data_IF_562937283610
#
_entry.id   IF_562937283610
#
_cell.length_a   1.000
_cell.length_b   1.000
_cell.length_c   1.000
_cell.angle_alpha   90.00
_cell.angle_beta   90.00
_cell.angle_gamma   90.00
#
_symmetry.space_group_name_H-M   'P 1'
#
loop_
_entity.id
_entity.type
_entity.pdbx_description
1 polymer ?
#
# COMPACT_ATOMS: atom_id res chain seq x y z
N UNK A 1 8.77 -23.94 -2.58
CA UNK A 1 9.65 -23.54 -1.16
C UNK A 1 9.01 -23.96 0.13
N UNK A 2 7.75 -24.09 0.65
CA UNK A 2 6.90 -24.69 1.83
C UNK A 2 7.21 -26.02 1.94
N UNK A 3 7.26 -26.99 1.22
CA UNK A 3 6.99 -28.31 1.06
C UNK A 3 8.65 -28.84 0.99
N UNK A 4 9.82 -27.96 0.84
CA UNK A 4 11.20 -28.60 1.43
C UNK A 4 11.51 -27.86 2.76
N UNK A 5 10.70 -26.72 3.04
CA UNK A 5 11.42 -26.43 4.69
C UNK A 5 10.15 -27.53 5.73
N UNK A 6 8.87 -28.02 5.16
CA UNK A 6 8.69 -28.81 5.95
C UNK A 6 9.04 -30.11 6.26
N UNK A 7 9.69 -30.55 5.06
CA UNK A 7 10.55 -32.39 4.53
C UNK A 7 11.83 -31.72 5.73
N UNK A 8 12.58 -30.44 5.35
CA UNK A 8 13.99 -29.78 6.37
C UNK A 8 13.89 -30.39 7.98
N UNK A 9 12.74 -29.98 8.28
CA UNK A 9 11.77 -29.80 9.62
C UNK A 9 11.93 -31.23 10.40
N UNK A 10 11.35 -32.17 9.08
CA UNK A 10 11.31 -33.28 9.97
C UNK A 10 13.13 -34.16 9.72
N UNK A 11 14.15 -33.53 9.21
CA UNK A 11 14.59 -34.17 9.12
C UNK A 11 15.98 -34.74 10.22
N UNK A 12 16.25 -35.54 10.67
CA UNK A 12 16.93 -36.38 11.39
C UNK A 12 18.67 -35.85 11.40
N UNK A 13 19.19 -35.73 10.30
CA UNK A 13 20.92 -35.93 10.57
C UNK A 13 20.77 -34.78 9.09
N UNK A 14 21.77 -34.34 9.28
CA UNK A 14 22.57 -33.12 8.50
C UNK A 14 23.27 -34.00 6.72
N UNK A 15 23.87 -34.80 7.53
CA UNK A 15 24.52 -35.71 6.57
C UNK A 15 23.76 -37.01 5.62
N UNK A 16 22.32 -37.44 6.23
CA UNK A 16 21.32 -37.98 5.45
C UNK A 16 20.56 -36.91 4.69
N UNK A 17 19.68 -35.80 4.87
CA UNK A 17 19.77 -34.91 4.36
C UNK A 17 19.91 -34.18 2.96
N UNK A 18 21.75 -33.67 2.94
CA UNK A 18 22.45 -33.76 2.22
C UNK A 18 22.36 -34.83 0.65
N UNK A 19 22.61 -35.79 1.41
CA UNK A 19 22.31 -36.96 0.33
C UNK A 19 21.25 -37.21 -0.51
N UNK A 20 20.26 -36.83 0.32
CA UNK A 20 18.87 -37.32 -0.39
C UNK A 20 18.90 -36.15 -1.18
N UNK A 21 18.74 -35.12 -0.92
CA UNK A 21 19.13 -33.81 -2.00
C UNK A 21 19.89 -34.06 -3.46
N UNK A 22 21.28 -34.20 -2.92
CA UNK A 22 21.85 -34.57 -3.78
C UNK A 22 21.71 -35.39 -5.20
N UNK A 23 20.54 -36.72 -4.49
CA UNK A 23 19.93 -37.61 -5.78
C UNK A 23 19.38 -37.09 -6.95
N UNK A 24 18.60 -36.29 -6.71
CA UNK A 24 17.76 -35.27 -6.97
C UNK A 24 18.26 -34.37 -8.11
N UNK A 25 19.41 -33.82 -8.06
CA UNK A 25 20.26 -33.52 -8.69
C UNK A 25 20.87 -34.29 -9.92
N UNK A 26 21.50 -33.98 -11.03
CA UNK A 26 21.80 -34.46 -12.43
C UNK A 26 23.34 -34.78 -11.66
N UNK A 27 23.68 -36.12 -12.30
CA UNK A 27 25.44 -36.36 -11.95
C UNK A 27 26.12 -34.94 -11.85
N UNK A 28 26.16 -34.73 -12.95
CA UNK A 28 27.21 -33.76 -13.41
C UNK A 28 27.39 -32.75 -12.39
N UNK A 29 26.46 -32.32 -11.55
CA UNK A 29 26.51 -30.84 -10.74
C UNK A 29 26.24 -31.44 -9.36
N UNK A 30 26.58 -32.90 -8.95
CA UNK A 30 26.29 -33.24 -7.36
C UNK A 30 27.38 -32.57 -6.49
N UNK A 31 28.54 -33.28 -7.27
CA UNK A 31 29.88 -32.44 -6.24
C UNK A 31 30.25 -31.15 -5.89
N UNK A 32 29.85 -30.23 -7.38
CA UNK A 32 29.73 -28.41 -6.87
C UNK A 32 28.81 -28.17 -5.74
N UNK A 33 27.36 -28.81 -6.09
CA UNK A 33 26.14 -28.78 -5.48
C UNK A 33 26.54 -29.16 -3.64
N UNK A 34 27.24 -29.97 -3.33
CA UNK A 34 27.28 -31.03 -2.25
C UNK A 34 28.56 -29.49 -1.46
N UNK A 35 29.51 -29.65 -2.15
CA UNK A 35 30.46 -28.47 -1.71
C UNK A 35 29.54 -27.50 -1.17
N UNK A 36 28.95 -26.72 -2.00
CA UNK A 36 28.12 -25.40 -1.86
C UNK A 36 27.14 -25.38 -0.46
N UNK A 37 26.35 -26.58 -0.39
CA UNK A 37 25.69 -27.20 0.71
C UNK A 37 26.12 -27.31 2.00
N UNK A 38 27.66 -28.03 1.97
CA UNK A 38 28.31 -28.20 3.06
C UNK A 38 29.00 -26.53 3.50
N UNK A 39 29.49 -25.66 2.95
CA UNK A 39 29.77 -24.61 3.03
C UNK A 39 28.77 -24.25 3.26
N UNK A 40 27.89 -23.84 2.87
CA UNK A 40 26.43 -23.28 3.52
C UNK A 40 26.10 -23.95 4.94
N UNK A 41 26.08 -24.81 5.40
CA UNK A 41 25.36 -25.29 5.95
C UNK A 41 26.81 -25.07 7.36
N UNK A 42 27.98 -25.20 7.38
CA UNK A 42 29.32 -24.46 7.96
C UNK A 42 29.09 -23.18 8.59
N UNK A 43 28.74 -22.16 7.54
CA UNK A 43 28.53 -21.17 7.64
C UNK A 43 27.57 -20.14 8.63
N UNK A 44 26.02 -21.08 8.31
CA UNK A 44 25.67 -20.37 9.01
C UNK A 44 25.40 -21.38 10.13
N UNK A 45 25.67 -22.58 11.03
CA UNK A 45 25.89 -22.87 12.27
C UNK A 45 27.18 -22.05 12.83
N UNK A 46 28.54 -21.95 12.47
CA UNK A 46 29.25 -21.15 13.26
C UNK A 46 28.29 -19.36 13.55
N UNK A 47 27.23 -19.05 12.88
CA UNK A 47 26.94 -17.99 13.55
C UNK A 47 25.72 -17.73 15.32
N UNK A 48 26.19 -17.10 16.15
CA UNK A 48 25.56 -17.12 17.02
C UNK A 48 24.63 -15.29 17.05
N UNK A 49 23.44 -15.44 16.94
CA UNK A 49 22.91 -14.77 17.04
C UNK A 49 21.20 -14.95 17.98
N UNK A 50 20.72 -14.00 18.01
CA UNK A 50 19.23 -14.14 19.32
C UNK A 50 18.32 -14.98 18.67
N UNK A 51 18.01 -14.61 17.14
CA UNK A 51 17.36 -15.45 16.17
C UNK A 51 17.84 -16.97 15.81
N UNK A 52 19.14 -17.09 15.23
CA UNK A 52 19.52 -18.75 15.70
C UNK A 52 19.23 -19.55 17.02
N UNK A 53 19.48 -18.61 18.00
CA UNK A 53 19.12 -19.33 19.38
C UNK A 53 17.47 -19.52 19.40
N UNK A 54 16.90 -18.55 19.06
CA UNK A 54 15.54 -18.91 19.34
C UNK A 54 14.98 -20.16 18.41
N UNK A 55 15.66 -20.32 16.71
CA UNK A 55 15.55 -21.51 16.66
C UNK A 55 15.95 -22.73 16.82
N UNK A 56 16.82 -22.33 17.49
CA UNK A 56 17.50 -24.27 18.20
C UNK A 56 17.06 -24.43 19.37
N UNK A 57 16.54 -23.71 20.43
CA UNK A 57 16.32 -23.70 21.91
C UNK A 57 15.08 -22.72 22.02
N UNK A 58 14.63 -22.23 21.66
CA UNK A 58 12.81 -21.30 21.89
C UNK A 58 13.26 -20.13 22.62
N UNK A 59 14.53 -19.66 22.83
CA UNK A 59 15.13 -18.65 23.61
C UNK A 59 14.76 -17.12 23.00
N UNK A 60 14.81 -16.36 23.96
CA UNK A 60 14.06 -15.34 23.85
C UNK A 60 14.61 -13.77 22.99
N UNK A 61 13.76 -13.64 22.28
CA UNK A 61 14.32 -12.54 20.65
C UNK A 61 15.03 -11.55 20.99
N UNK A 62 16.22 -10.81 21.02
CA UNK A 62 16.68 -9.74 21.49
C UNK A 62 17.01 -8.96 19.89
N UNK A 63 17.02 -7.82 20.38
CA UNK A 63 17.50 -6.61 19.48
C UNK A 63 17.74 -5.88 20.00
N UNK A 64 19.21 -5.29 19.81
CA UNK A 64 19.62 -4.23 20.56
C UNK A 64 20.56 -3.38 19.61
N UNK A 65 20.05 -1.95 20.28
CA UNK A 65 20.75 -0.70 19.80
C UNK A 65 22.17 -0.80 19.76
N UNK A 66 22.46 0.78 19.10
CA UNK A 66 23.98 0.74 18.98
C UNK A 66 24.53 1.07 20.16
N UNK A 67 23.79 1.47 21.83
CA UNK A 67 24.49 1.19 23.38
C UNK A 67 23.97 -0.24 23.19
N UNK A 68 24.15 -1.05 22.96
CA UNK A 68 24.07 -2.51 23.19
C UNK A 68 22.77 -2.82 24.44
N UNK A 69 21.77 -1.67 24.33
CA UNK A 69 20.35 -1.71 25.49
C UNK A 69 19.39 -2.88 24.53
N UNK A 70 19.20 -3.67 24.92
CA UNK A 70 17.56 -4.29 24.35
C UNK A 70 16.43 -3.25 24.37
N UNK A 71 15.76 -3.79 22.87
CA UNK A 71 14.60 -2.54 22.56
C UNK A 71 13.80 -3.80 23.17
N UNK A 72 12.27 -3.18 23.04
CA UNK A 72 11.32 -4.23 24.13
C UNK A 72 11.49 -5.49 23.49
N UNK A 73 10.39 -6.06 24.04
CA UNK A 73 10.22 -7.72 23.82
C UNK A 73 9.56 -7.71 22.49
N UNK A 74 7.97 -6.82 22.68
CA UNK A 74 7.20 -6.51 21.84
C UNK A 74 7.89 -6.24 20.26
N UNK A 75 8.75 -5.65 20.32
CA UNK A 75 9.22 -4.76 19.41
C UNK A 75 10.27 -6.13 18.39
N UNK A 76 11.23 -6.67 18.92
CA UNK A 76 11.87 -7.62 18.90
C UNK A 76 11.32 -9.12 18.31
N UNK A 77 10.40 -9.55 18.94
CA UNK A 77 9.12 -10.34 18.11
C UNK A 77 8.28 -9.90 17.00
N UNK A 78 8.24 -8.59 16.68
CA UNK A 78 7.06 -8.40 15.57
C UNK A 78 8.02 -7.78 14.21
N UNK A 79 9.87 -7.91 14.64
CA UNK A 79 10.27 -7.37 14.13
C UNK A 79 10.81 -9.02 13.50
N UNK A 80 11.34 -9.64 14.15
CA UNK A 80 12.17 -11.58 13.53
C UNK A 80 10.88 -12.04 13.11
N UNK A 81 9.11 -11.58 13.13
CA UNK A 81 8.30 -12.39 12.71
C UNK A 81 7.73 -11.45 11.01
N UNK A 82 9.07 -10.93 10.88
CA UNK A 82 8.14 -10.35 9.39
C UNK A 82 7.25 -9.20 9.58
N UNK A 83 6.63 -8.83 10.79
CA UNK A 83 5.54 -7.35 10.69
C UNK A 83 6.47 -6.05 10.38
N UNK A 84 7.63 -6.25 11.35
CA UNK A 84 7.90 -4.49 11.22
C UNK A 84 9.04 -4.36 10.17
N UNK A 85 8.99 -3.16 9.79
CA UNK A 85 9.65 -3.01 8.29
C UNK A 85 11.15 -3.03 8.80
N UNK A 86 12.14 -3.48 8.10
CA UNK A 86 13.58 -2.81 7.83
C UNK A 86 13.99 -1.76 8.00
N UNK A 87 13.08 -1.09 7.46
CA UNK A 87 13.19 0.66 7.46
C UNK A 87 12.76 1.25 8.88
N UNK A 88 12.56 0.25 9.93
CA UNK A 88 12.30 0.53 11.38
C UNK A 88 13.49 0.54 12.14
N UNK A 89 13.80 -1.03 11.97
CA UNK A 89 15.93 -0.89 12.47
C UNK A 89 16.68 0.06 11.95
N UNK A 90 16.16 0.52 10.65
CA UNK A 90 17.33 1.19 9.92
C UNK A 90 17.41 2.98 10.73
N UNK A 91 16.03 3.01 11.08
CA UNK A 91 15.70 4.10 11.98
C UNK A 91 16.44 4.02 13.39
N UNK A 92 15.95 2.75 14.12
CA UNK A 92 15.92 2.87 15.24
C UNK A 92 17.72 2.80 16.21
N UNK A 93 18.14 1.82 14.70
CA UNK A 93 19.44 1.50 15.28
C UNK A 93 21.08 2.03 14.53
N UNK A 94 20.74 2.42 13.30
CA UNK A 94 21.60 3.06 12.50
C UNK A 94 21.50 4.45 11.99
N UNK A 95 20.46 4.83 12.54
CA UNK A 95 19.53 6.55 12.57
C UNK A 95 19.94 7.04 10.56
N UNK A 96 19.90 5.86 9.68
CA UNK A 96 20.02 6.35 8.51
C UNK A 96 19.01 5.43 7.35
N UNK A 97 18.45 6.20 6.72
CA UNK A 97 17.03 5.80 5.75
C UNK A 97 17.58 5.91 4.32
N UNK A 98 17.30 5.54 3.76
CA UNK A 98 16.74 5.40 2.05
C UNK A 98 15.65 5.43 1.02
N UNK A 99 15.38 6.42 1.01
CA UNK A 99 13.92 6.26 0.51
C UNK A 99 13.79 5.48 -0.93
N UNK A 100 12.91 4.68 -1.00
CA UNK A 100 13.06 4.00 -2.06
C UNK A 100 12.14 4.85 -3.30
N UNK A 101 13.18 4.67 -4.36
CA UNK A 101 12.79 5.15 -5.96
C UNK A 101 11.52 5.19 -6.20
N UNK A 102 10.77 6.41 -6.61
CA UNK A 102 9.11 6.35 -7.19
C UNK A 102 9.30 6.79 -8.69
N UNK A 103 7.97 6.58 -9.38
CA UNK A 103 8.01 7.02 -10.52
C UNK A 103 8.07 8.36 -10.20
N UNK A 104 8.12 9.62 -10.28
CA UNK A 104 8.39 10.87 -9.48
C UNK A 104 8.48 11.64 -10.49
N UNK A 105 8.24 12.63 -10.37
CA UNK A 105 7.96 13.98 -11.14
C UNK A 105 9.51 14.92 -10.52
N UNK A 106 10.62 15.28 -11.66
CA UNK A 106 11.71 15.48 -10.54
C UNK A 106 11.74 17.31 -10.56
N UNK A 107 10.60 17.63 -11.54
CA UNK A 107 10.30 18.69 -11.73
C UNK A 107 9.93 19.38 -10.04
N UNK A 108 9.02 18.42 -9.25
CA UNK A 108 8.11 18.84 -7.87
C UNK A 108 9.45 18.53 -7.26
N UNK A 109 8.70 18.54 -5.97
CA UNK A 109 9.68 18.20 -4.22
C UNK A 109 9.75 16.62 -4.65
N UNK A 110 10.31 15.89 -3.80
CA UNK A 110 10.29 14.57 -3.91
C UNK A 110 8.72 13.94 -3.18
N UNK A 111 8.00 13.38 -3.86
CA UNK A 111 6.83 12.20 -3.05
C UNK A 111 7.01 12.08 -1.84
N UNK A 112 7.53 11.85 -1.26
CA UNK A 112 8.01 11.65 -0.03
C UNK A 112 8.59 13.09 1.44
N UNK A 113 7.90 14.30 0.42
CA UNK A 113 7.93 15.52 1.38
C UNK A 113 6.66 15.52 2.13
N UNK A 114 5.72 15.58 1.17
CA UNK A 114 3.81 14.75 1.56
C UNK A 114 4.04 13.73 3.36
N UNK A 115 4.90 12.85 3.89
CA UNK A 115 4.70 12.09 4.48
C UNK A 115 6.03 12.31 5.54
N UNK A 116 6.83 13.35 5.12
CA UNK A 116 7.59 14.03 6.07
C UNK A 116 7.17 14.02 7.57
N UNK A 117 5.90 14.73 7.99
CA UNK A 117 5.44 14.39 9.40
C UNK A 117 5.42 13.29 9.73
N UNK A 118 5.00 12.06 9.37
CA UNK A 118 4.43 11.32 9.17
C UNK A 118 5.37 10.48 10.34
N UNK A 119 6.67 10.42 9.16
CA UNK A 119 7.86 10.05 9.56
C UNK A 119 8.51 10.70 10.60
N UNK A 120 9.09 12.07 10.86
CA UNK A 120 9.15 12.71 12.14
C UNK A 120 8.32 12.07 12.96
N UNK A 121 7.38 11.79 13.03
CA UNK A 121 6.25 11.44 14.40
C UNK A 121 6.78 9.96 14.94
N UNK A 122 6.76 8.61 13.69
CA UNK A 122 8.10 7.52 13.57
C UNK A 122 8.74 7.54 13.99
N UNK A 123 9.54 8.60 13.68
CA UNK A 123 11.09 8.57 14.85
C UNK A 123 10.85 9.11 15.72
N UNK A 124 9.87 9.49 16.56
CA UNK A 124 9.85 9.72 17.38
C UNK A 124 9.56 8.93 18.67
N UNK A 125 8.35 7.92 17.69
CA UNK A 125 7.65 6.75 18.42
C UNK A 125 9.03 5.76 18.75
N UNK A 126 9.37 5.13 17.66
CA UNK A 126 10.69 4.65 17.57
C UNK A 126 11.96 4.99 18.17
N UNK A 127 12.63 5.64 18.41
CA UNK A 127 13.95 6.38 18.67
C UNK A 127 14.36 6.89 20.36
N UNK A 128 12.72 6.41 21.09
CA UNK A 128 13.32 6.05 22.31
C UNK A 128 14.35 7.49 23.52
N UNK A 129 14.26 8.20 22.60
CA UNK A 129 15.00 9.60 22.68
C UNK A 129 15.01 10.16 23.96
N UNK A 130 15.55 10.45 24.90
CA UNK A 130 15.37 11.13 26.35
C UNK A 130 15.18 12.87 25.76
N UNK A 131 14.24 13.71 26.32
CA UNK A 131 14.09 15.44 26.34
C UNK A 131 15.95 15.83 26.07
N UNK A 132 16.06 16.62 25.26
CA UNK A 132 17.25 17.09 24.78
C UNK A 132 18.38 16.58 24.22
N UNK A 133 18.38 15.17 23.80
CA UNK A 133 18.76 14.45 22.97
C UNK A 133 18.64 14.76 21.72
N UNK A 134 20.29 15.54 20.79
CA UNK A 134 20.68 15.52 19.65
C UNK A 134 20.33 14.38 18.52
N UNK A 135 19.35 13.76 18.84
CA UNK A 135 19.33 12.99 18.00
C UNK A 135 18.01 13.13 16.40
N UNK A 136 19.34 12.73 15.59
CA UNK A 136 18.49 12.62 14.62
C UNK A 136 18.65 11.53 13.18
N UNK A 137 17.76 12.10 12.16
CA UNK A 137 17.96 10.59 11.45
C UNK A 137 18.34 10.95 10.13
N UNK A 138 19.48 10.67 9.30
CA UNK A 138 19.96 10.96 8.10
C UNK A 138 18.54 10.40 6.92
N UNK A 139 18.12 11.06 6.63
CA UNK A 139 17.29 10.73 5.51
C UNK A 139 17.74 10.72 4.13
N UNK A 140 18.16 9.92 3.34
CA UNK A 140 18.39 9.95 1.83
C UNK A 140 17.18 10.08 0.99
N UNK A 141 17.75 11.18 0.03
CA UNK A 141 16.08 11.80 -0.94
C UNK A 141 16.70 12.23 -2.19
N UNK A 142 15.95 12.53 -2.82
CA UNK A 142 16.39 13.65 -4.10
C UNK A 142 15.81 15.03 -3.63
N UNK A 143 16.72 15.61 -4.55
CA UNK A 143 16.38 17.09 -4.94
C UNK A 143 16.55 17.36 -5.99
N UNK A 144 15.53 17.89 -7.16
CA UNK A 144 15.84 17.68 -8.36
C UNK A 144 16.37 16.22 -8.79
N UNK A 145 17.45 16.60 -9.73
CA UNK A 145 17.75 14.95 -10.34
C UNK A 145 18.76 14.31 -9.22
N UNK A 146 19.18 15.08 -7.78
CA UNK A 146 20.46 14.51 -7.37
C UNK A 146 19.99 13.87 -6.10
N UNK A 147 20.41 12.89 -5.80
CA UNK A 147 20.50 12.52 -3.90
C UNK A 147 21.09 13.44 -3.33
N UNK A 148 20.05 13.70 -2.40
CA UNK A 148 20.82 14.98 -1.08
C UNK A 148 20.39 13.70 0.44
N UNK A 149 21.05 14.25 1.21
CA UNK A 149 21.44 13.88 2.40
C UNK A 149 20.45 14.98 3.80
N UNK A 150 19.83 14.48 4.45
CA UNK A 150 18.63 15.01 5.01
C UNK A 150 18.83 14.95 6.71
N UNK A 151 19.09 15.98 7.00
CA UNK A 151 19.36 15.39 8.54
C UNK A 151 17.41 15.95 9.34
N UNK A 152 16.63 14.83 9.45
CA UNK A 152 15.50 14.70 10.00
C UNK A 152 15.46 14.77 11.60
N UNK A 153 14.34 15.83 12.27
CA UNK A 153 14.72 15.58 13.71
C UNK A 153 13.13 14.66 14.16
N UNK A 154 12.91 13.81 15.23
CA UNK A 154 11.82 13.46 15.56
C UNK A 154 10.87 14.50 15.91
N UNK A 155 10.01 14.48 15.65
CA UNK A 155 8.49 14.65 16.49
C UNK A 155 8.23 14.12 18.24
N UNK A 156 8.49 14.79 18.92
CA UNK A 156 7.88 13.67 20.50
C UNK A 156 6.49 14.57 20.85
N UNK A 157 5.90 15.18 20.00
CA UNK A 157 4.66 16.03 20.04
C UNK A 157 3.32 15.58 19.22
N UNK A 158 2.20 15.22 19.37
CA UNK A 158 1.33 15.43 18.37
C UNK A 158 0.19 16.20 19.03
N UNK A 159 -0.48 16.89 18.01
CA UNK A 159 -1.75 17.42 18.15
C UNK A 159 -2.66 17.14 18.94
N UNK A 160 -3.42 17.40 20.10
CA UNK A 160 -4.42 16.81 20.45
C UNK A 160 -4.41 15.81 21.49
N UNK A 161 -3.22 15.21 21.31
CA UNK A 161 -2.70 13.64 21.91
C UNK A 161 -1.81 14.56 23.22
N UNK A 162 -0.75 15.53 22.71
CA UNK A 162 0.29 15.38 23.42
C UNK A 162 1.48 14.80 23.24
N UNK A 163 2.03 14.84 24.48
CA UNK A 163 3.71 13.75 24.45
C UNK A 163 3.26 12.39 24.20
N UNK A 164 4.53 11.89 23.25
CA UNK A 164 4.65 10.41 22.61
C UNK A 164 4.52 9.44 23.47
N UNK A 165 4.49 8.55 23.84
CA UNK A 165 4.53 7.28 24.31
C UNK A 165 5.80 6.77 24.50
N UNK A 166 7.11 6.54 25.04
CA UNK A 166 8.02 5.60 24.71
C UNK A 166 8.29 4.36 24.31
N UNK A 167 8.83 3.87 23.21
CA UNK A 167 8.84 2.48 22.88
C UNK A 167 8.20 1.23 23.82
N UNK A 168 8.64 1.38 24.51
CA UNK A 168 8.26 0.28 25.74
C UNK A 168 6.55 0.51 26.26
N UNK A 169 6.29 1.64 26.33
CA UNK A 169 5.19 2.18 27.04
C UNK A 169 4.14 1.84 25.91
N UNK A 170 4.39 1.49 24.73
CA UNK A 170 3.17 0.98 23.50
C UNK A 170 2.53 -0.06 24.18
N UNK A 171 3.35 -1.08 24.50
CA UNK A 171 2.34 -2.27 24.92
C UNK A 171 1.52 -2.34 26.02
N UNK A 172 1.59 -1.26 27.32
CA UNK A 172 1.25 -0.93 28.56
C UNK A 172 -0.67 -0.32 28.01
N UNK A 173 -0.42 0.57 26.51
CA UNK A 173 -1.68 1.57 26.16
C UNK A 173 -2.61 0.36 26.28
N UNK A 174 -3.58 0.91 26.43
CA UNK A 174 -5.09 0.47 25.95
C UNK A 174 -5.35 0.72 24.29
N UNK A 175 -6.04 -0.47 23.51
CA UNK A 175 -6.69 -0.42 22.42
C UNK A 175 -7.08 1.48 21.97
N UNK A 176 -8.15 1.77 23.16
CA UNK A 176 -8.53 3.37 22.69
C UNK A 176 -7.62 3.77 22.62
N UNK A 177 -6.26 4.28 23.69
CA UNK A 177 -5.51 5.13 23.58
C UNK A 177 -4.49 4.74 22.50
N UNK A 178 -4.24 3.41 21.95
CA UNK A 178 -3.77 3.41 20.66
C UNK A 178 -4.55 3.73 19.53
N UNK A 179 -5.71 3.56 19.54
CA UNK A 179 -6.49 4.85 18.51
C UNK A 179 -6.57 5.97 18.76
N UNK A 180 -6.63 6.50 19.44
CA UNK A 180 -6.38 8.01 19.63
C UNK A 180 -5.70 8.69 19.43
N UNK A 181 -4.40 8.13 19.62
CA UNK A 181 -2.79 8.83 18.93
C UNK A 181 -2.95 8.57 17.66
N UNK A 182 -3.24 7.71 17.05
CA UNK A 182 -3.18 7.22 15.08
C UNK A 182 -3.75 8.26 14.81
N UNK A 183 -5.39 8.45 15.40
CA UNK A 183 -6.73 9.71 15.37
C UNK A 183 -6.02 10.86 15.09
N UNK A 184 -5.16 11.09 15.73
CA UNK A 184 -4.39 12.28 16.09
C UNK A 184 -3.10 12.35 15.04
N UNK A 185 -2.58 11.72 15.23
CA UNK A 185 -1.83 11.69 13.72
C UNK A 185 -1.91 12.14 12.50
N UNK A 186 -2.87 11.48 12.35
CA UNK A 186 -3.97 11.55 11.29
C UNK A 186 -4.62 12.94 10.92
N UNK A 187 -4.83 13.59 11.73
CA UNK A 187 -5.94 14.41 12.41
C UNK A 187 -7.51 14.07 11.72
N UNK A 188 -7.83 12.76 11.79
CA UNK A 188 -9.00 11.83 11.21
C UNK A 188 -9.34 10.77 12.26
N UNK A 189 -10.73 11.54 12.49
CA UNK A 189 -11.55 10.64 13.70
C UNK A 189 -12.42 9.54 13.00
N UNK A 190 -11.68 8.50 12.50
CA UNK A 190 -12.63 7.24 11.48
C UNK A 190 -13.81 6.80 12.21
N UNK A 191 -14.06 6.60 13.56
CA UNK A 191 -15.10 5.85 14.30
C UNK A 191 -16.13 6.61 14.62
N UNK A 192 -15.34 7.99 14.43
CA UNK A 192 -16.72 9.33 14.23
C UNK A 192 -17.80 9.47 13.23
N UNK A 193 -16.81 8.91 12.17
CA UNK A 193 -17.39 8.45 10.85
C UNK A 193 -18.15 7.45 10.29
N UNK A 194 -18.46 6.80 11.20
CA UNK A 194 -19.01 4.81 10.96
C UNK A 194 -18.63 4.19 10.03
N UNK A 195 -17.87 5.36 9.15
CA UNK A 195 -17.47 3.70 8.31
C UNK A 195 -17.26 2.18 8.66
N UNK A 196 -16.93 1.25 7.25
CA UNK A 196 -16.80 -0.07 7.86
C UNK A 196 -14.71 0.13 8.13
N UNK A 197 -14.94 -0.53 9.26
CA UNK A 197 -13.54 -0.57 9.91
C UNK A 197 -12.32 -0.95 8.92
N UNK A 198 -12.34 -1.56 7.44
CA UNK A 198 -11.30 -2.03 6.60
C UNK A 198 -11.11 -0.68 5.59
N UNK A 199 -11.60 0.13 5.87
CA UNK A 199 -11.38 1.53 5.34
C UNK A 199 -10.67 2.51 6.14
N UNK A 200 -10.85 2.58 7.82
CA UNK A 200 -11.09 3.60 8.39
C UNK A 200 -9.16 4.12 8.24
N UNK A 201 -8.44 2.66 8.28
CA UNK A 201 -6.73 3.83 7.99
C UNK A 201 -6.35 4.02 6.58
N UNK A 202 -7.47 3.75 5.41
CA UNK A 202 -7.43 3.97 3.68
C UNK A 202 -8.04 5.55 3.81
N UNK A 203 -9.17 5.31 4.30
CA UNK A 203 -10.01 7.19 4.63
C UNK A 203 -9.28 8.05 5.47
N UNK A 204 -8.57 7.76 6.78
CA UNK A 204 -7.56 8.26 7.37
C UNK A 204 -6.34 9.26 6.78
N UNK A 205 -5.74 8.25 5.45
CA UNK A 205 -4.63 8.54 4.65
C UNK A 205 -4.95 9.39 3.70
N UNK A 206 -5.72 9.35 2.83
CA UNK A 206 -6.09 9.87 1.91
C UNK A 206 -6.54 11.51 2.62
N UNK A 207 -7.61 11.48 3.45
CA UNK A 207 -8.01 12.76 4.43
C UNK A 207 -6.70 13.33 4.37
N UNK A 208 -5.54 12.44 5.04
CA UNK A 208 -4.43 13.23 5.70
C UNK A 208 -3.41 13.43 4.23
N UNK A 209 -3.35 12.92 3.48
CA UNK A 209 -2.69 13.32 2.24
C UNK A 209 -3.23 14.71 1.22
N UNK A 210 -4.62 14.34 0.92
CA UNK A 210 -5.21 15.45 0.45
C UNK A 210 -4.75 17.13 1.15
N UNK A 211 -4.95 17.12 2.38
CA UNK A 211 -4.48 17.79 3.13
C UNK A 211 -2.98 18.37 3.19
N UNK A 212 -1.78 17.67 2.99
CA UNK A 212 -0.53 18.19 3.13
C UNK A 212 -0.14 17.41 1.68
N UNK A 213 -0.64 17.20 0.96
CA UNK A 213 0.06 17.07 -0.47
C UNK A 213 0.42 18.62 -1.03
N UNK A 214 1.49 18.93 -1.91
CA UNK A 214 2.56 19.79 -2.01
C UNK A 214 1.91 20.72 -3.00
N UNK A 215 1.06 20.17 -3.78
CA UNK A 215 -0.02 20.85 -4.20
C UNK A 215 -1.47 20.81 -3.81
N UNK A 216 -2.70 21.51 -4.43
CA UNK A 216 -4.01 20.64 -4.49
C UNK A 216 -4.06 19.76 -5.56
N UNK A 217 -4.70 18.80 -5.21
CA UNK A 217 -4.61 17.32 -5.80
C UNK A 217 -6.10 17.82 -7.10
N UNK A 218 -6.21 16.75 -7.80
CA UNK A 218 -7.33 16.48 -8.93
C UNK A 218 -8.29 15.94 -7.97
N UNK A 219 -9.67 16.64 -8.24
CA UNK A 219 -10.70 15.88 -7.59
C UNK A 219 -11.18 14.34 -8.42
N UNK A 220 -11.22 14.44 -9.33
CA UNK A 220 -11.37 13.44 -9.92
C UNK A 220 -10.43 12.13 -9.70
N UNK A 221 -9.17 12.62 -8.95
CA UNK A 221 -8.44 11.55 -8.28
C UNK A 221 -9.20 10.67 -7.41
N UNK A 222 -9.79 11.84 -6.84
CA UNK A 222 -10.11 11.29 -5.40
C UNK A 222 -12.00 10.17 -5.52
N UNK A 223 -12.48 10.87 -7.00
CA UNK A 223 -13.71 9.89 -6.82
C UNK A 223 -12.95 8.47 -7.54
N UNK A 224 -12.08 8.49 -8.82
CA UNK A 224 -11.43 7.49 -8.98
C UNK A 224 -10.54 6.16 -8.00
N UNK A 225 -10.56 7.31 -6.83
CA UNK A 225 -9.53 6.29 -5.87
C UNK A 225 -10.47 5.95 -4.85
N UNK A 226 -11.82 6.53 -4.02
CA UNK A 226 -12.83 5.81 -3.66
C UNK A 226 -13.74 4.77 -4.73
N UNK A 227 -13.88 5.13 -5.72
CA UNK A 227 -14.28 4.04 -7.03
C UNK A 227 -13.61 2.84 -6.73
N UNK A 228 -12.26 3.04 -6.97
CA UNK A 228 -11.20 1.59 -7.14
C UNK A 228 -11.08 1.31 -6.09
N UNK A 229 -11.47 1.70 -4.96
CA UNK A 229 -11.57 0.89 -3.62
C UNK A 229 -12.92 -0.47 -3.80
N UNK A 230 -14.48 0.44 -4.00
CA UNK A 230 -15.07 0.12 -4.17
C UNK A 230 -15.30 -1.22 -4.89
N UNK A 231 -14.46 -1.41 -6.11
CA UNK A 231 -14.35 -2.06 -7.28
C UNK A 231 -13.83 -2.84 -6.83
N UNK A 232 -12.27 -2.67 -6.47
CA UNK A 232 -11.62 -4.07 -5.79
C UNK A 232 -11.92 -4.72 -5.24
N UNK A 233 -12.85 -4.39 -4.09
CA UNK A 233 -13.76 -5.68 -3.40
C UNK A 233 -14.33 -6.19 -4.01
N UNK A 234 -15.20 -5.76 -4.83
CA UNK A 234 -16.41 -6.89 -5.64
C UNK A 234 -15.51 -7.64 -6.83
N UNK A 235 -14.27 -7.44 -6.73
CA UNK A 235 -13.45 -7.92 -7.82
C UNK A 235 -13.30 -9.63 -6.93
N UNK A 236 -13.83 -10.97 -7.62
CA UNK A 236 -13.28 -12.37 -7.11
C UNK A 236 -11.69 -12.64 -7.15
N UNK A 237 -11.11 -12.91 -5.89
CA UNK A 237 -10.00 -13.20 -5.94
C UNK A 237 -9.18 -13.54 -6.89
N UNK A 238 -9.89 -15.17 -7.62
CA UNK A 238 -9.17 -15.81 -8.45
C UNK A 238 -9.12 -14.25 -9.82
N UNK A 239 -9.60 -13.62 -9.87
CA UNK A 239 -9.97 -12.34 -11.06
C UNK A 239 -8.40 -11.71 -10.89
N UNK A 240 -7.55 -11.56 -9.91
CA UNK A 240 -6.34 -10.85 -9.48
C UNK A 240 -5.30 -11.40 -10.07
N UNK A 241 -5.54 -12.75 -9.61
CA UNK A 241 -4.13 -13.76 -10.26
C UNK A 241 -3.74 -14.44 -11.56
N UNK A 242 -3.76 -13.61 -12.29
CA UNK A 242 -3.85 -14.49 -14.03
C UNK A 242 -2.55 -14.09 -14.06
N UNK A 243 -1.66 -15.06 -13.45
CA UNK A 243 -0.34 -15.65 -14.20
C UNK A 243 0.02 -17.30 -13.42
N UNK A 244 -0.50 -18.29 -14.89
CA UNK A 244 0.21 -19.10 -14.74
C UNK A 244 1.23 -19.54 -14.16
N UNK A 245 1.92 -19.57 -12.95
CA UNK A 245 3.19 -19.82 -12.74
C UNK A 245 2.82 -21.22 -12.07
N UNK A 246 3.44 -22.31 -12.71
CA UNK A 246 3.92 -23.69 -12.29
C UNK A 246 4.09 -23.96 -11.09
N UNK A 247 3.29 -24.78 -10.00
CA UNK A 247 2.89 -25.26 -9.38
C UNK A 247 2.13 -24.56 -7.51
N UNK A 248 0.85 -25.21 -7.86
CA UNK A 248 0.10 -24.78 -6.66
C UNK A 248 0.47 -24.79 -5.41
N UNK A 249 0.95 -23.75 -4.66
CA UNK A 249 0.72 -23.57 -3.23
C UNK A 249 -0.38 -23.53 -2.42
N UNK A 250 -0.92 -24.36 -1.80
CA UNK A 250 -1.60 -24.67 -0.81
C UNK A 250 -1.26 -23.47 0.24
N UNK A 251 -2.80 -22.91 -0.01
CA UNK A 251 -2.52 -21.39 0.57
C UNK A 251 -2.87 -22.00 2.63
N UNK A 252 -1.93 -21.92 2.95
CA UNK A 252 -2.33 -22.16 4.81
C UNK A 252 -2.78 -20.92 5.23
N UNK A 253 -3.70 -20.42 4.59
CA UNK A 253 -4.66 -19.29 5.27
C UNK A 253 -5.85 -19.25 4.71
N UNK A 254 -6.61 -20.57 5.46
CA UNK A 254 -8.16 -20.64 4.99
C UNK A 254 -9.05 -19.26 5.65
N UNK A 255 -8.99 -18.05 4.39
CA UNK A 255 -9.72 -17.53 4.61
C UNK A 255 -11.06 -17.11 3.25
N UNK A 256 -11.85 -18.20 3.50
CA UNK A 256 -12.63 -18.55 2.40
C UNK A 256 -14.24 -17.35 2.80
N UNK A 257 -13.95 -16.36 3.50
CA UNK A 257 -15.04 -15.38 3.92
C UNK A 257 -15.39 -14.69 2.63
N UNK A 258 -16.39 -14.48 1.94
CA UNK A 258 -16.80 -13.87 0.79
C UNK A 258 -16.87 -12.66 1.35
N UNK A 259 -16.26 -11.38 0.47
CA UNK A 259 -16.28 -10.05 0.84
C UNK A 259 -17.87 -9.38 1.03
N UNK A 260 -18.07 -9.23 2.60
CA UNK A 260 -19.83 -9.05 2.24
C UNK A 260 -19.26 -7.20 1.35
N UNK A 261 -20.38 -6.47 0.85
CA UNK A 261 -20.66 -5.27 0.23
C UNK A 261 -20.57 -4.27 1.40
N UNK A 262 -21.36 -4.56 2.65
CA UNK A 262 -21.34 -3.51 3.84
C UNK A 262 -19.88 -3.02 4.31
N UNK A 263 -18.79 -4.07 3.79
CA UNK A 263 -17.17 -4.00 4.69
C UNK A 263 -16.82 -2.45 3.89
N UNK A 264 -17.83 -2.02 2.66
CA UNK A 264 -16.88 -1.39 2.09
C UNK A 264 -18.15 0.01 1.63
N UNK A 265 -19.30 -0.51 1.40
CA UNK A 265 -20.73 0.47 1.61
C UNK A 265 -21.91 0.39 1.90
N UNK A 266 -21.54 1.19 2.87
CA UNK A 266 -22.86 1.46 4.03
C UNK A 266 -24.26 1.23 2.97
N UNK A 267 -25.21 0.47 3.61
CA UNK A 267 -26.47 0.48 2.83
C UNK A 267 -27.06 -0.22 1.58
N UNK A 268 -26.07 -0.90 1.20
CA UNK A 268 -26.15 -2.15 0.41
C UNK A 268 -26.40 -3.66 1.06
N UNK A 269 -27.34 -4.33 0.99
CA UNK A 269 -27.57 -5.76 1.28
C UNK A 269 -26.81 -6.37 0.15
N UNK A 270 -26.17 -7.85 0.87
CA UNK A 270 -25.53 -8.33 -0.32
C UNK A 270 -26.70 -9.22 -1.35
N UNK A 271 -27.78 -9.18 -0.86
CA UNK A 271 -29.35 -9.95 -1.58
C UNK A 271 -29.49 -8.92 -2.65
N UNK A 272 -28.84 -7.36 -2.71
CA UNK A 272 -28.88 -6.61 -4.07
C UNK A 272 -27.45 -6.92 -4.85
N UNK A 273 -26.36 -7.35 -4.41
CA UNK A 273 -25.22 -7.78 -4.84
C UNK A 273 -25.08 -9.05 -5.69
N UNK A 274 -25.61 -9.39 -6.59
CA UNK A 274 -25.92 -10.46 -7.24
C UNK A 274 -24.75 -10.67 -8.24
N UNK A 275 -24.22 -12.25 -8.48
CA UNK A 275 -22.77 -12.16 -9.03
C UNK A 275 -23.19 -11.93 -10.62
N UNK A 276 -24.33 -11.74 -10.68
CA UNK A 276 -24.96 -11.05 -12.14
C UNK A 276 -24.47 -9.31 -12.61
N UNK A 277 -24.53 -8.63 -11.31
CA UNK A 277 -24.53 -7.46 -11.03
C UNK A 277 -22.97 -7.15 -10.78
N UNK A 278 -22.37 -8.01 -9.95
CA UNK A 278 -20.71 -7.24 -10.01
C UNK A 278 -20.36 -7.97 -11.44
N UNK A 279 -20.53 -8.98 -12.06
CA UNK A 279 -19.83 -9.35 -13.28
C UNK A 279 -20.32 -8.27 -14.67
N UNK A 280 -21.18 -7.66 -14.17
CA UNK A 280 -21.62 -6.39 -15.15
C UNK A 280 -20.89 -4.94 -14.91
N UNK A 281 -20.97 -4.72 -13.72
CA UNK A 281 -20.23 -3.75 -13.08
C UNK A 281 -18.73 -4.00 -13.55
N UNK A 282 -18.15 -5.03 -13.37
CA UNK A 282 -16.88 -5.33 -13.63
C UNK A 282 -16.27 -5.50 -15.03
N UNK A 283 -17.38 -5.84 -16.04
CA UNK A 283 -17.35 -5.74 -17.46
C UNK A 283 -17.31 -3.58 -17.52
N UNK A 284 -18.06 -3.47 -16.89
CA UNK A 284 -18.34 -1.83 -17.68
C UNK A 284 -16.87 -0.95 -17.07
N UNK A 285 -16.31 -1.05 -16.39
CA UNK A 285 -14.89 -1.03 -15.72
C UNK A 285 -13.81 -1.84 -16.95
N UNK A 286 -14.17 -3.07 -17.40
CA UNK A 286 -13.02 -3.51 -17.64
C UNK A 286 -11.77 -2.87 -18.45
N UNK A 287 -12.02 -1.66 -19.49
CA UNK A 287 -11.13 -0.62 -19.74
C UNK A 287 -10.05 0.03 -19.17
N UNK A 288 -10.53 0.16 -17.93
CA UNK A 288 -9.50 1.19 -17.18
C UNK A 288 -8.44 0.51 -16.46
N UNK A 289 -8.64 -1.00 -16.16
CA UNK A 289 -7.68 -2.03 -15.54
C UNK A 289 -6.53 -2.75 -16.77
N UNK A 290 -6.26 -2.42 -18.10
CA UNK A 290 -5.37 -2.31 -18.96
C UNK A 290 -4.43 -1.21 -18.76
N UNK A 291 -3.24 -1.61 -19.21
CA UNK A 291 -1.75 -0.70 -19.45
C UNK A 291 -2.75 0.76 -20.55
N UNK A 292 -2.03 2.14 -19.89
CA UNK A 292 -2.34 3.37 -20.47
C UNK A 292 -1.55 3.08 -21.91
N UNK A 293 -2.20 3.80 -22.75
CA UNK A 293 -1.09 3.67 -24.29
C UNK A 293 -0.90 5.43 -23.99
N UNK A 294 -0.04 5.93 -24.46
CA UNK A 294 0.79 6.67 -24.48
C UNK A 294 1.45 7.11 -25.94
N UNK A 295 1.22 8.06 -26.35
CA UNK A 295 1.44 8.73 -27.65
C UNK A 295 1.83 9.94 -28.01
N UNK A 296 1.90 10.84 -28.88
CA UNK A 296 1.80 12.21 -29.14
C UNK A 296 0.47 12.46 -29.12
N UNK A 297 -0.60 12.28 -29.11
CA UNK A 297 -2.16 12.46 -28.64
C UNK A 297 -1.92 12.47 -27.62
N UNK A 298 -1.66 11.28 -26.63
CA UNK A 298 -1.90 10.93 -25.35
C UNK A 298 -0.56 10.68 -24.11
N UNK A 299 -0.68 11.86 -23.68
CA UNK A 299 1.05 12.05 -22.86
C UNK A 299 0.65 11.22 -21.88
N UNK A 300 1.84 11.12 -20.99
CA UNK A 300 2.31 10.70 -20.05
C UNK A 300 2.16 11.75 -18.97
N UNK A 301 0.88 11.42 -17.94
CA UNK A 301 0.04 12.82 -16.98
C UNK A 301 1.85 12.27 -15.95
N UNK A 302 2.59 13.17 -15.12
CA UNK A 302 3.49 13.30 -14.75
C UNK A 302 2.81 13.53 -13.09
N UNK A 303 2.36 14.73 -13.79
CA UNK A 303 1.44 15.48 -12.08
C UNK A 303 0.56 14.68 -11.25
N UNK A 304 -0.19 14.05 -12.51
CA UNK A 304 -1.30 12.55 -11.96
C UNK A 304 -0.40 11.42 -10.92
N UNK A 305 0.88 10.92 -11.92
CA UNK A 305 1.25 10.05 -11.03
C UNK A 305 2.36 10.59 -9.89
N UNK A 306 2.65 11.63 -9.79
CA UNK A 306 3.16 12.06 -8.67
C UNK A 306 2.47 12.40 -7.14
N UNK A 307 0.88 12.97 -7.86
CA UNK A 307 0.04 12.45 -6.77
C UNK A 307 0.04 11.26 -6.17
N UNK A 308 -0.27 10.47 -7.28
CA UNK A 308 -0.55 8.91 -6.80
C UNK A 308 0.62 8.26 -5.66
N UNK A 309 1.84 9.13 -6.12
CA UNK A 309 3.00 8.63 -5.16
C UNK A 309 3.38 8.65 -4.06
N UNK A 310 2.46 10.63 -3.74
CA UNK A 310 2.25 11.17 -2.72
C UNK A 310 1.76 10.21 -1.54
N UNK A 311 0.55 9.90 -2.29
CA UNK A 311 -0.52 8.96 -1.44
C UNK A 311 0.13 7.83 -1.24
N UNK A 312 1.02 6.42 -2.00
CA UNK A 312 1.69 5.63 -1.63
C UNK A 312 2.51 5.73 -0.35
N UNK A 313 3.52 7.21 -0.75
CA UNK A 313 4.72 7.01 0.84
C UNK A 313 3.51 7.09 1.97
N UNK A 314 2.60 8.20 2.20
CA UNK A 314 1.77 8.13 3.41
C UNK A 314 1.01 7.03 3.64
N UNK A 315 0.26 6.21 3.00
CA UNK A 315 0.45 5.18 2.78
C UNK A 315 1.10 3.91 3.50
N UNK A 316 2.60 4.12 3.25
CA UNK A 316 3.30 3.40 3.81
C UNK A 316 3.85 3.49 4.91
N UNK A 317 3.84 4.88 5.41
CA UNK A 317 4.03 5.27 6.87
C UNK A 317 2.84 4.96 7.72
N UNK A 318 1.50 5.04 7.16
CA UNK A 318 0.30 4.70 7.87
C UNK A 318 0.38 3.42 7.94
N UNK A 319 0.81 2.27 7.34
CA UNK A 319 0.81 1.07 8.23
C UNK A 319 2.19 0.18 9.06
N UNK A 320 3.46 1.45 8.71
CA UNK A 320 4.06 1.39 9.71
C UNK A 320 3.96 2.11 11.08
N UNK A 321 3.06 3.19 11.42
CA UNK A 321 2.83 3.90 12.45
C UNK A 321 1.64 2.27 13.08
N UNK A 322 0.60 2.42 12.17
CA UNK A 322 -0.40 1.15 12.77
C UNK A 322 0.17 0.36 13.41
N UNK A 323 1.00 -0.28 13.02
CA UNK A 323 2.37 -1.91 13.42
C UNK A 323 2.94 -1.58 14.43
N UNK A 324 3.15 -0.20 14.90
CA UNK A 324 4.35 0.41 15.69
C UNK A 324 3.89 0.25 17.01
N UNK A 325 2.32 1.14 16.55
CA UNK A 325 1.01 1.03 18.17
C UNK A 325 -0.06 -0.15 17.89
N UNK A 326 1.00 -1.42 17.86
CA UNK A 326 0.34 -2.87 17.74
C UNK A 326 -0.75 -2.72 17.49
N UNK A 327 -1.17 -2.09 16.28
CA UNK A 327 -2.50 -2.37 15.43
C UNK A 327 -3.71 -2.09 15.72
N UNK A 328 -4.03 -1.08 16.41
CA UNK A 328 -5.26 -0.38 17.27
C UNK A 328 -6.14 -0.32 16.33
N UNK A 329 -5.94 -0.45 14.59
CA UNK A 329 -6.63 -0.88 12.92
C UNK A 329 -6.62 -1.79 12.32
N UNK A 330 -6.93 -2.32 11.95
CA UNK A 330 -6.62 -3.65 11.17
C UNK A 330 -5.96 -3.05 10.02
N UNK A 331 -4.78 -3.93 9.14
CA UNK A 331 -3.97 -3.25 8.25
C UNK A 331 -4.44 -3.16 6.84
N UNK A 332 -4.24 -2.16 6.34
CA UNK A 332 -4.86 -1.88 4.96
C UNK A 332 -4.74 -2.98 4.14
N UNK A 333 -5.40 -3.80 3.20
CA UNK A 333 -5.24 -4.57 2.40
C UNK A 333 -5.01 -3.86 0.93
N UNK A 334 -3.82 -3.40 0.43
CA UNK A 334 -3.45 -2.76 -0.77
C UNK A 334 -4.09 -3.32 -1.59
N UNK A 335 -3.84 -4.31 -1.92
CA UNK A 335 -4.33 -5.27 -3.11
C UNK A 335 -5.63 -4.64 -3.70
N UNK A 336 -6.73 -4.58 -2.29
CA UNK A 336 -7.79 -4.52 -2.41
C UNK A 336 -8.11 -2.69 -2.36
N UNK A 337 -7.29 -1.78 -2.28
CA UNK A 337 -7.28 -0.84 -2.00
C UNK A 337 -6.91 0.09 -3.01
N UNK A 338 -6.17 -0.39 -3.50
CA UNK A 338 -4.93 0.18 -4.92
C UNK A 338 -4.98 -0.17 -6.30
N UNK A 339 -5.10 0.16 -6.55
CA UNK A 339 -4.37 0.10 -8.18
C UNK A 339 -3.75 1.51 -9.34
N UNK A 340 -2.82 1.37 -9.46
CA UNK A 340 -2.62 2.29 -10.12
C UNK A 340 -2.76 2.76 -11.15
N UNK A 341 -2.95 1.80 -12.23
CA UNK A 341 -3.55 1.66 -13.60
C UNK A 341 -4.84 1.63 -13.82
N UNK A 342 -5.83 1.42 -13.31
CA UNK A 342 -7.10 1.77 -12.86
C UNK A 342 -6.89 3.65 -12.43
N UNK A 343 -6.31 3.83 -11.40
CA UNK A 343 -6.55 5.26 -10.97
C UNK A 343 -6.14 6.40 -12.05
N UNK A 344 -5.18 5.78 -12.57
CA UNK A 344 -4.28 6.79 -13.75
C UNK A 344 -5.25 6.76 -15.10
N UNK A 345 -6.30 5.58 -15.68
CA UNK A 345 -7.09 5.95 -17.06
C UNK A 345 -8.12 6.33 -16.75
N UNK A 346 -8.71 6.06 -15.64
CA UNK A 346 -10.21 6.39 -14.80
C UNK A 346 -9.99 7.96 -14.62
N UNK A 347 -9.43 8.77 -14.22
CA UNK A 347 -8.63 9.88 -14.10
C UNK A 347 -8.71 10.47 -14.68
N UNK A 348 -7.88 10.22 -15.76
CA UNK A 348 -7.82 11.02 -17.28
C UNK A 348 -8.97 10.97 -18.01
N UNK A 349 -9.87 9.78 -17.76
CA UNK A 349 -11.29 9.83 -18.44
C UNK A 349 -12.60 10.73 -17.87
N UNK A 350 -12.22 10.79 -16.41
CA UNK A 350 -13.31 11.67 -15.68
C UNK A 350 -12.50 13.26 -16.30
N UNK A 351 -11.56 13.92 -16.59
CA UNK A 351 -10.93 14.84 -16.32
C UNK A 351 -11.64 15.90 -17.86
N UNK A 352 -11.99 14.42 -19.05
CA UNK A 352 -12.45 14.97 -19.99
C UNK A 352 -14.28 15.33 -20.27
N UNK A 353 -14.90 14.65 -19.33
CA UNK A 353 -16.32 14.46 -18.62
C UNK A 353 -16.74 16.26 -17.87
N UNK A 354 -17.71 16.59 -18.75
CA UNK A 354 -18.50 17.94 -17.93
C UNK A 354 -18.88 17.61 -17.16
N UNK A 355 -19.56 16.80 -16.75
CA UNK A 355 -20.47 15.87 -16.11
C UNK A 355 -19.72 14.26 -14.89
N UNK A 356 -18.56 14.15 -14.34
CA UNK A 356 -17.70 13.36 -13.79
C UNK A 356 -18.85 12.19 -12.94
N UNK A 357 -19.69 13.02 -11.91
CA UNK A 357 -20.47 12.38 -11.33
C UNK A 357 -21.74 11.34 -12.00
N UNK A 358 -22.22 12.04 -13.05
CA UNK A 358 -22.93 11.12 -14.23
C UNK A 358 -22.44 10.48 -14.80
N UNK A 359 -21.36 10.82 -15.34
CA UNK A 359 -20.42 9.33 -15.77
C UNK A 359 -20.25 8.14 -15.14
N UNK A 360 -19.65 8.40 -14.14
CA UNK A 360 -19.88 7.27 -12.64
C UNK A 360 -20.84 6.45 -12.58
N UNK A 361 -22.41 7.34 -12.40
CA UNK A 361 -23.84 6.48 -12.18
C UNK A 361 -23.80 6.20 -13.03
N UNK A 362 -23.57 6.17 -14.67
CA UNK A 362 -23.98 5.46 -15.84
C UNK A 362 -23.29 4.18 -15.84
N UNK A 363 -21.97 4.07 -15.47
CA UNK A 363 -20.98 2.89 -15.59
C UNK A 363 -21.63 2.05 -14.44
N UNK A 364 -21.64 2.38 -12.92
CA UNK A 364 -22.56 1.61 -11.70
C UNK A 364 -24.17 1.46 -11.82
N UNK A 365 -24.57 1.63 -12.92
CA UNK A 365 -26.42 1.54 -12.98
C UNK A 365 -26.92 2.98 -12.55
N UNK A 366 -27.06 3.84 -13.54
CA UNK A 366 -28.04 4.78 -13.19
C UNK A 366 -29.27 4.60 -11.79
N UNK A 367 -29.32 4.86 -10.61
CA UNK A 367 -30.05 4.97 -9.91
C UNK A 367 -30.26 3.27 -8.81
N UNK A 368 -28.97 2.52 -9.40
CA UNK A 368 -28.80 1.43 -8.56
C UNK A 368 -28.29 1.77 -7.27
N UNK A 369 -28.96 0.52 -6.50
CA UNK A 369 -28.05 0.09 -4.43
C UNK A 369 -26.41 0.91 -4.78
N UNK A 370 -25.59 0.33 -5.68
CA UNK A 370 -24.90 0.45 -5.84
C UNK A 370 -23.96 1.80 -5.96
N UNK A 371 -24.94 2.55 -6.98
CA UNK A 371 -24.35 3.73 -7.37
C UNK A 371 -25.06 4.75 -6.16
N UNK A 372 -25.96 4.48 -5.72
CA UNK A 372 -26.62 5.41 -4.58
C UNK A 372 -26.08 5.51 -3.94
N UNK A 373 -25.21 4.32 -3.24
CA UNK A 373 -24.37 4.19 -1.90
C UNK A 373 -22.92 4.35 -2.10
N UNK A 374 -22.53 4.45 -3.75
CA UNK A 374 -21.29 5.09 -3.97
C UNK A 374 -21.31 6.59 -4.13
N UNK A 375 -22.43 7.28 -4.26
CA UNK A 375 -22.79 8.59 -4.76
C UNK A 375 -23.33 9.20 -2.92
N UNK A 376 -23.83 8.75 -2.58
CA UNK A 376 -23.79 8.84 -0.76
C UNK A 376 -21.79 8.84 -0.01
N UNK A 377 -21.57 8.06 -0.23
CA UNK A 377 -20.12 7.81 0.10
C UNK A 377 -19.27 8.82 -0.11
N UNK A 378 -19.41 9.09 -1.61
CA UNK A 378 -18.39 10.26 -2.01
C UNK A 378 -19.09 11.28 -1.70
N UNK A 379 -20.32 11.91 -1.47
CA UNK A 379 -20.72 12.60 -0.69
C UNK A 379 -20.34 13.12 0.41
N UNK A 380 -20.28 12.17 1.11
CA UNK A 380 -20.26 12.27 2.72
C UNK A 380 -18.99 12.71 2.76
N UNK A 381 -18.17 11.61 2.36
CA UNK A 381 -16.47 11.80 2.93
C UNK A 381 -15.58 13.31 1.96
N UNK A 382 -16.40 13.62 0.71
CA UNK A 382 -15.84 14.94 0.49
C UNK A 382 -16.04 15.91 1.28
N UNK A 383 -17.48 16.04 2.07
CA UNK A 383 -18.05 17.05 2.52
C UNK A 383 -17.33 17.25 3.84
N UNK A 384 -16.24 16.25 4.30
CA UNK A 384 -15.26 16.92 5.51
C UNK A 384 -14.14 17.18 5.16
N UNK A 385 -14.06 17.29 3.50
CA UNK A 385 -12.26 18.28 2.94
C UNK A 385 -12.30 19.43 2.76
N UNK A 386 -11.64 20.21 3.24
CA UNK A 386 -11.67 21.50 2.92
C UNK A 386 -11.50 21.44 0.96
N UNK A 387 -11.86 22.60 0.51
CA UNK A 387 -11.66 23.05 -0.94
C UNK A 387 -10.30 23.40 -1.43
N UNK A 388 -9.97 23.81 -0.29
CA UNK A 388 -8.20 24.17 -0.97
C UNK A 388 -7.56 22.82 -1.34
N UNK A 389 -8.00 21.86 -0.75
CA UNK A 389 -7.57 20.74 -1.05
C UNK A 389 -7.25 20.32 -2.52
N UNK A 390 -8.34 20.87 -3.35
CA UNK A 390 -8.33 20.70 -4.75
C UNK A 390 -8.50 21.79 -5.73
N UNK A 391 -7.78 21.09 -6.72
CA UNK A 391 -7.26 22.04 -7.79
C UNK A 391 -8.88 22.43 -8.39
N UNK A 392 -8.60 24.40 -8.61
CA UNK A 392 -10.10 25.37 -9.02
C UNK A 392 -10.42 24.97 -10.77
N UNK A 393 -11.08 24.11 -10.89
CA UNK A 393 -11.18 23.83 -12.23
C UNK A 393 -11.64 25.04 -12.98
N UNK A 394 -10.47 25.20 -13.71
CA UNK A 394 -10.82 26.59 -14.59
C UNK A 394 -12.14 26.24 -15.39
N UNK A 395 -13.12 27.68 -15.50
CA UNK A 395 -13.90 27.74 -16.22
C UNK A 395 -13.94 27.62 -17.90
N UNK A 396 -13.88 27.00 -18.53
CA UNK A 396 -13.25 26.52 -20.25
C UNK A 396 -14.13 28.20 -20.85
N UNK A 397 -12.79 29.06 -21.04
CA UNK A 397 -12.56 30.17 -22.06
C UNK A 397 -12.93 29.51 -23.46
N UNK A 398 -14.19 30.30 -23.73
CA UNK A 398 -15.15 29.97 -24.86
C UNK A 398 -13.99 30.26 -26.22
N UNK A 399 -13.19 29.21 -26.30
CA UNK A 399 -12.48 29.39 -28.03
C UNK A 399 -13.10 29.29 -29.15
N UNK A 400 -13.66 30.81 -29.52
CA UNK A 400 -14.64 30.21 -30.80
C UNK A 400 -14.38 29.22 -32.00
N UNK A 401 -14.72 28.54 -32.08
CA UNK A 401 -15.23 27.32 -33.08
C UNK A 401 -14.36 28.14 -34.24
N UNK A 402 -13.83 27.76 -35.30
CA UNK A 402 -13.22 28.17 -36.81
C UNK A 402 -13.63 27.25 -37.65
N UNK A 403 -13.99 27.20 -38.31
CA UNK A 403 -14.74 26.03 -38.94
C UNK A 403 -13.73 25.54 -40.21
N UNK A 404 -13.54 24.47 -39.87
CA UNK A 404 -12.35 23.59 -41.44
C UNK A 404 -13.07 22.34 -41.55
N UNK A 405 -14.05 22.08 -42.69
CA UNK A 405 -14.59 20.93 -43.46
C UNK A 405 -13.61 20.34 -44.00
N UNK A 406 -13.18 18.99 -43.83
CA UNK A 406 -12.25 17.69 -44.71
C UNK A 406 -13.83 16.16 -44.41
N UNK A 407 -13.52 15.85 -45.35
CA UNK A 407 -14.59 14.88 -46.27
C UNK A 407 -14.25 13.20 -45.16
N UNK A 408 -14.72 12.39 -45.12
CA UNK A 408 -14.85 10.91 -44.68
C UNK A 408 -13.57 10.17 -45.25
N UNK A 409 -12.88 9.52 -44.88
CA UNK A 409 -13.06 7.70 -45.14
C UNK A 409 -13.00 6.90 -43.88
N UNK A 410 -13.75 5.90 -44.75
CA UNK A 410 -13.80 4.94 -43.93
C UNK A 410 -12.86 3.65 -43.42
N UNK A 411 -12.75 3.32 -42.71
CA UNK A 411 -12.02 2.06 -42.43
C UNK A 411 -12.62 1.17 -41.36
N UNK A 412 -12.52 -0.31 -41.84
CA UNK A 412 -12.91 -0.92 -40.97
C UNK A 412 -12.20 -1.47 -39.43
N UNK A 413 -12.29 -1.79 -38.65
CA UNK A 413 -12.27 -1.91 -37.19
C UNK A 413 -12.76 -3.53 -37.59
N UNK A 414 -11.89 -4.84 -37.57
CA UNK A 414 -12.19 -6.02 -36.97
C UNK A 414 -11.94 -6.11 -35.50
N UNK A 415 -13.45 -6.36 -34.72
CA UNK A 415 -13.29 -6.95 -33.59
C UNK A 415 -12.60 -8.27 -33.34
N UNK A 416 -11.47 -8.62 -32.82
CA UNK A 416 -10.38 -9.43 -32.77
C UNK A 416 -10.73 -9.63 -31.13
N UNK A 417 -11.90 -10.58 -30.58
CA UNK A 417 -12.36 -10.91 -29.51
C UNK A 417 -10.83 -11.71 -28.64
N UNK A 418 -9.72 -10.63 -28.03
CA UNK A 418 -8.57 -11.19 -27.16
C UNK A 418 -9.13 -11.49 -26.16
N UNK A 419 -9.13 -12.56 -25.58
CA UNK A 419 -9.60 -12.80 -24.14
C UNK A 419 -8.56 -11.86 -23.25
N UNK A 420 -8.99 -10.82 -22.91
CA UNK A 420 -8.82 -9.65 -22.22
C UNK A 420 -7.98 -10.06 -20.59
N UNK A 421 -6.52 -10.05 -20.34
CA UNK A 421 -6.17 -10.17 -19.49
C UNK A 421 -5.97 -9.30 -18.80
N UNK A 422 -6.77 -9.46 -17.11
CA UNK A 422 -6.70 -8.16 -15.99
C UNK A 422 -5.16 -8.51 -15.35
N UNK A 423 -4.71 -7.05 -15.78
CA UNK A 423 -3.41 -6.86 -15.26
C UNK A 423 -3.63 -7.26 -14.01
N UNK A 424 -2.83 -7.93 -13.21
CA UNK A 424 -2.40 -8.13 -12.17
C UNK A 424 -1.88 -7.22 -11.29
N UNK A 425 -3.32 -6.51 -10.20
CA UNK A 425 -2.59 -5.46 -9.43
C UNK A 425 -1.53 -6.40 -8.53
N UNK A 426 -0.44 -5.33 -8.87
CA UNK A 426 0.87 -6.15 -8.01
C UNK A 426 0.94 -6.13 -6.80
N UNK A 427 0.02 -5.28 -5.71
CA UNK A 427 -0.81 -5.72 -4.75
C UNK A 427 -1.22 -6.76 -4.12
N UNK A 428 -1.16 -7.67 -5.12
CA UNK A 428 -1.61 -9.37 -4.79
C UNK A 428 -0.52 -9.93 -4.50
N UNK A 429 0.78 -9.70 -5.22
CA UNK A 429 1.45 -10.69 -4.74
C UNK A 429 2.51 -10.04 -3.71
N UNK A 430 2.05 -9.05 -2.79
CA UNK A 430 2.77 -8.62 -1.87
C UNK A 430 2.07 -8.70 -0.45
#
# INVERSE_FOLDING_TARGET
MIGLLHWLQMATSVEGTISQVLVTLKSGVRDEAEKSIRDAVIRYGARSSSFVRNLQDGSQLKLLNSSGVPFPRWFAEQFFSGVLSPYLLNVAIVHKVFHLTQIDCFEMPSSYACSLPLRKTLYGLVLAAEEGSDVAVEEFDREGKNMVRRLERPSYEVSRFGRLPKLHKIEELDVLTRRRLFDCIFEFDACALKYPEPLHIMLAVVSYWLQHACSPTNENLLRSLLLNTVLLRLLPQATQSSKKVCGKPRSTSDDPNPIHIQEVLLGVQDQQMTQVVIDETCKNFSKFWSRPTHNHARHFDADLVYSCCQLQTCLMFARSINRVLLRPYSNVQFHRSFNGTFLYNFTKELDTRPKPDLFIAEYLGRGSPLEVAFSGFYKEFRSILPDCCFERRAVPSRKKKKNRNVRDKHTDEEESEESVVLLTNRFADL
#
